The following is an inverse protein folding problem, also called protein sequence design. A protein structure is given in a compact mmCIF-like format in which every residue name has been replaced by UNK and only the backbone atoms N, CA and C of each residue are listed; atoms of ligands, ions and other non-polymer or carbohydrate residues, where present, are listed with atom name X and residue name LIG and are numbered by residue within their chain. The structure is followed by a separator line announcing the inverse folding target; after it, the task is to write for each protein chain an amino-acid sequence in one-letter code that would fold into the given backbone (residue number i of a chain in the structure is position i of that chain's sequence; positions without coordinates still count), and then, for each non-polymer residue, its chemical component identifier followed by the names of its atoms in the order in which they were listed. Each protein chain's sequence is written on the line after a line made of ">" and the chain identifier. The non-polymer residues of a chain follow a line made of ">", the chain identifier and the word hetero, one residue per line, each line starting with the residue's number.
data_IF_620613723452
#
_entry.id   IF_620613723452
#
_cell.length_a   1.000
_cell.length_b   1.000
_cell.length_c   1.000
_cell.angle_alpha   90.00
_cell.angle_beta   90.00
_cell.angle_gamma   90.00
#
_symmetry.space_group_name_H-M   'P 1'
#
loop_
_entity.id
_entity.type
_entity.pdbx_description
1 polymer ?
#
# COMPACT_ATOMS: atom_id res chain seq x y z
N UNK A 1 -31.60 -0.44 -15.41
CA UNK A 1 -31.29 0.27 -13.87
C UNK A 1 -29.57 0.54 -13.97
N UNK A 2 -29.00 2.01 -14.42
CA UNK A 2 -27.80 2.73 -14.66
C UNK A 2 -27.74 2.64 -12.58
N UNK A 3 -26.23 2.89 -13.02
CA UNK A 3 -24.70 3.66 -11.43
C UNK A 3 -24.47 2.61 -10.66
N UNK A 4 -23.32 2.15 -10.75
CA UNK A 4 -22.11 2.89 -10.27
C UNK A 4 -20.69 2.60 -11.69
N UNK A 5 -20.21 3.24 -12.02
CA UNK A 5 -18.92 3.88 -11.71
C UNK A 5 -17.59 2.87 -11.57
N UNK A 6 -16.32 2.29 -12.42
CA UNK A 6 -15.32 2.75 -12.03
C UNK A 6 -14.14 3.09 -12.89
N UNK A 7 -14.11 4.18 -12.87
CA UNK A 7 -13.32 4.91 -13.91
C UNK A 7 -11.41 4.55 -13.07
N UNK A 8 -10.60 4.52 -14.20
CA UNK A 8 -9.09 3.93 -14.41
C UNK A 8 -8.43 3.72 -13.16
N UNK A 9 -8.03 2.36 -13.40
CA UNK A 9 -6.97 1.72 -12.19
C UNK A 9 -5.51 2.27 -12.79
N UNK A 10 -5.56 3.59 -13.12
CA UNK A 10 -4.21 3.93 -13.51
C UNK A 10 -3.70 6.02 -12.80
N UNK A 11 -4.92 6.63 -12.04
CA UNK A 11 -4.46 7.19 -10.75
C UNK A 11 -3.81 7.15 -10.25
N UNK A 12 -2.45 8.40 -10.07
CA UNK A 12 -1.94 8.26 -9.39
C UNK A 12 -2.23 8.39 -7.56
N UNK A 13 -2.40 7.89 -6.41
CA UNK A 13 -2.92 8.24 -5.06
C UNK A 13 -2.20 9.19 -4.34
N UNK A 14 -3.68 10.12 -3.78
CA UNK A 14 -2.80 11.15 -3.56
C UNK A 14 -4.17 11.13 -1.87
N UNK A 15 -3.77 11.10 -0.45
CA UNK A 15 -4.15 11.08 0.13
C UNK A 15 -3.12 11.29 1.85
N UNK A 16 -4.20 10.76 2.72
CA UNK A 16 -3.47 10.91 4.02
C UNK A 16 -3.72 9.26 4.61
N UNK A 17 -2.87 8.65 5.33
CA UNK A 17 -1.92 7.61 5.65
C UNK A 17 -2.66 6.89 6.84
N UNK A 18 -4.16 6.32 6.91
CA UNK A 18 -4.65 6.41 8.26
C UNK A 18 -4.41 4.80 8.77
N UNK A 19 -3.85 4.21 8.02
CA UNK A 19 -2.87 3.02 8.90
C UNK A 19 -1.75 2.55 7.88
N UNK A 20 -0.72 2.37 8.19
CA UNK A 20 0.97 1.63 7.65
C UNK A 20 1.36 0.54 8.47
N UNK A 21 1.85 -0.37 7.12
CA UNK A 21 2.66 -1.42 8.06
C UNK A 21 3.39 -1.55 7.00
N UNK A 22 4.87 -1.33 7.74
CA UNK A 22 5.75 -1.55 6.88
C UNK A 22 7.11 -2.61 7.13
N UNK A 23 7.41 -4.16 6.57
CA UNK A 23 8.00 -4.75 6.90
C UNK A 23 9.54 -5.10 5.81
N UNK A 24 10.40 -5.43 6.59
CA UNK A 24 11.61 -5.41 6.12
C UNK A 24 12.23 -7.10 6.28
N UNK A 25 12.75 -7.66 5.03
CA UNK A 25 13.32 -8.98 5.08
C UNK A 25 15.02 -8.73 4.80
N UNK A 26 15.29 -9.26 5.72
CA UNK A 26 17.06 -9.32 5.08
C UNK A 26 17.03 -10.35 5.07
N UNK A 27 17.29 -10.86 3.70
CA UNK A 27 17.85 -12.50 3.14
C UNK A 27 19.42 -12.46 3.14
N UNK A 28 20.05 -13.14 3.57
CA UNK A 28 21.29 -12.84 3.82
C UNK A 28 21.94 -14.07 2.40
N UNK A 29 21.26 -14.25 1.25
CA UNK A 29 21.26 -14.55 -0.01
C UNK A 29 20.89 -13.19 -1.22
N UNK A 30 20.34 -12.59 -0.37
CA UNK A 30 19.97 -11.49 -1.71
C UNK A 30 21.36 -9.75 -0.92
N UNK A 31 21.98 -9.02 -1.71
CA UNK A 31 22.89 -8.14 -1.00
C UNK A 31 21.65 -7.09 -0.76
N UNK A 32 20.54 -7.06 -1.14
CA UNK A 32 19.88 -5.64 -0.89
C UNK A 32 18.55 -6.40 -0.11
N UNK A 33 18.40 -5.53 1.29
CA UNK A 33 16.88 -5.58 1.79
C UNK A 33 15.62 -5.49 0.97
N UNK A 34 14.93 -6.49 1.33
CA UNK A 34 13.50 -6.25 0.96
C UNK A 34 12.42 -5.37 1.52
N UNK A 35 11.68 -4.82 1.00
CA UNK A 35 11.05 -3.59 2.13
C UNK A 35 9.43 -3.97 1.52
N UNK A 36 8.28 -4.47 2.23
CA UNK A 36 7.39 -4.08 1.81
C UNK A 36 6.22 -3.11 3.31
N UNK A 37 5.78 -2.48 1.85
CA UNK A 37 5.08 -1.01 3.15
C UNK A 37 3.36 -1.47 2.50
N UNK A 38 2.91 -1.46 3.47
CA UNK A 38 0.98 -1.34 2.77
C UNK A 38 0.85 -0.60 3.87
N UNK A 39 -0.20 0.23 3.20
CA UNK A 39 -0.85 1.40 3.53
C UNK A 39 -2.52 1.09 3.18
N UNK A 40 -3.06 2.14 4.12
CA UNK A 40 -4.54 2.42 3.91
C UNK A 40 -4.93 3.92 3.72
N UNK A 41 -4.82 4.19 2.81
CA UNK A 41 -5.09 5.59 2.50
C UNK A 41 -6.40 6.28 2.20
N UNK A 42 -6.45 7.76 3.31
CA UNK A 42 -7.97 8.10 3.03
C UNK A 42 -8.18 9.00 2.15
N UNK A 43 -8.83 9.17 1.07
CA UNK A 43 -9.21 10.27 0.26
C UNK A 43 -10.50 11.09 0.39
N UNK A 44 -10.86 11.77 -0.41
CA UNK A 44 -12.15 12.26 -0.48
C UNK A 44 -13.33 10.99 -1.19
N UNK A 45 -12.88 10.04 -1.82
CA UNK A 45 -13.86 9.39 -2.58
C UNK A 45 -13.89 8.05 -1.81
N UNK A 46 -12.73 7.97 -0.72
CA UNK A 46 -12.98 6.47 -0.02
C UNK A 46 -11.25 5.95 0.40
N UNK A 47 -10.91 4.85 0.73
CA UNK A 47 -9.95 4.08 1.38
C UNK A 47 -9.23 3.34 0.42
N UNK A 48 -7.83 4.11 0.01
CA UNK A 48 -7.44 3.02 -1.11
C UNK A 48 -6.13 2.15 -0.43
N UNK A 49 -6.43 0.77 -0.53
CA UNK A 49 -5.20 -0.14 0.55
C UNK A 49 -4.68 -0.37 -0.63
N UNK A 50 -3.16 -0.71 -0.43
CA UNK A 50 -2.20 0.10 -1.07
C UNK A 50 -0.79 -0.96 -0.81
N UNK A 51 -0.10 -1.93 -1.22
CA UNK A 51 1.14 -2.31 -1.42
C UNK A 51 2.05 -1.87 -2.30
N UNK A 52 3.29 -1.53 -1.48
CA UNK A 52 4.58 -1.38 -2.44
C UNK A 52 6.15 -2.21 -1.71
N UNK A 53 6.33 -2.88 -3.05
CA UNK A 53 7.64 -3.77 -2.97
C UNK A 53 8.67 -3.54 -3.15
N UNK A 54 10.13 -3.38 -2.63
CA UNK A 54 11.10 -2.33 -3.03
C UNK A 54 12.33 -3.22 -2.78
N UNK A 55 13.46 -3.36 -3.30
CA UNK A 55 14.25 -3.33 -2.81
C UNK A 55 15.51 -2.73 -2.02
N UNK A 56 15.30 -1.53 -2.58
CA UNK A 56 16.29 0.21 -2.09
C UNK A 56 16.07 0.47 -1.07
N UNK A 57 17.39 0.39 -0.18
CA UNK A 57 17.40 0.49 1.01
C UNK A 57 17.62 2.28 1.24
N UNK A 58 17.04 3.21 0.39
CA UNK A 58 17.55 4.47 0.26
C UNK A 58 16.00 4.91 0.25
N UNK A 59 14.73 3.83 0.40
CA UNK A 59 13.24 4.47 0.05
C UNK A 59 12.76 4.19 1.28
N UNK A 60 13.27 2.80 2.52
CA UNK A 60 12.87 2.67 3.46
C UNK A 60 12.88 3.43 4.93
N UNK A 61 13.59 3.97 4.86
CA UNK A 61 14.01 4.87 5.84
C UNK A 61 13.08 6.41 5.65
N UNK A 62 12.68 6.64 4.20
CA UNK A 62 11.44 7.15 3.57
C UNK A 62 9.73 6.86 3.63
N UNK A 63 9.99 5.67 4.38
CA UNK A 63 8.55 5.37 3.65
C UNK A 63 7.17 5.84 4.55
N UNK A 64 6.15 6.23 3.94
CA UNK A 64 4.96 6.99 4.65
C UNK A 64 4.52 6.52 5.74
N UNK A 65 4.61 7.11 6.85
CA UNK A 65 3.76 6.58 8.21
C UNK A 65 2.41 6.95 8.28
N UNK A 66 1.78 5.88 9.25
CA UNK A 66 0.96 6.16 9.73
C UNK A 66 0.80 7.63 10.09
N UNK A 67 -0.67 8.65 9.19
CA UNK A 67 -0.69 10.35 9.49
C UNK A 67 0.00 11.14 8.42
N UNK A 68 1.04 10.53 7.76
CA UNK A 68 1.77 11.04 7.12
C UNK A 68 0.80 11.36 5.73
N UNK A 69 0.15 12.54 4.77
CA UNK A 69 0.01 12.57 3.61
C UNK A 69 0.78 12.29 2.39
N UNK A 70 0.55 11.22 1.26
CA UNK A 70 1.24 10.32 0.62
C UNK A 70 0.52 10.91 -0.45
N UNK A 71 1.58 10.89 -1.86
CA UNK A 71 1.03 11.30 -3.34
C UNK A 71 2.17 10.32 -4.28
N UNK A 72 1.79 9.57 -4.68
CA UNK A 72 2.68 8.62 -5.48
C UNK A 72 3.59 9.34 -6.47
N UNK A 73 2.84 10.11 -7.14
CA UNK A 73 3.80 11.45 -7.49
C UNK A 73 5.02 11.98 -6.95
N UNK A 74 5.01 12.49 -6.48
CA UNK A 74 6.14 13.53 -4.92
C UNK A 74 6.95 12.14 -4.30
N UNK A 75 6.82 10.86 -3.70
CA UNK A 75 7.22 10.14 -3.34
C UNK A 75 7.74 9.48 -4.58
N UNK A 76 7.92 9.42 -5.94
CA UNK A 76 8.48 8.87 -7.02
C UNK A 76 8.51 6.88 -6.84
N UNK A 77 7.02 6.72 -5.99
CA UNK A 77 6.96 5.20 -5.74
C UNK A 77 5.37 5.34 -6.46
N UNK A 78 5.24 3.86 -6.94
CA UNK A 78 4.37 3.27 -7.92
C UNK A 78 3.74 2.24 -6.45
N UNK A 79 2.39 2.44 -5.79
CA UNK A 79 2.15 0.64 -5.36
C UNK A 79 1.37 -0.02 -6.74
N UNK A 80 2.25 -1.67 -5.87
CA UNK A 80 2.34 -2.76 -7.20
C UNK A 80 0.58 -3.25 -6.72
N UNK A 81 0.19 -3.07 -5.67
CA UNK A 81 -1.69 -3.44 -5.95
C UNK A 81 -1.62 -2.03 -4.73
N UNK A 82 -3.52 -1.85 -5.70
CA UNK A 82 -4.42 -1.07 -5.12
C UNK A 82 -5.80 -1.48 -5.46
N UNK A 83 -6.14 -1.32 -4.49
CA UNK A 83 -7.49 -1.90 -4.39
C UNK A 83 -8.43 -0.95 -3.74
N UNK A 84 -9.70 -0.37 -4.25
CA UNK A 84 -10.35 0.67 -3.86
C UNK A 84 -11.87 0.51 -2.87
N UNK A 85 -11.72 1.34 -1.24
CA UNK A 85 -12.69 0.11 -0.33
C UNK A 85 -13.53 1.85 -0.12
N UNK A 86 -14.78 1.70 -0.62
CA UNK A 86 -15.68 3.04 -0.26
C UNK A 86 -16.08 2.79 1.74
N UNK A 87 -15.68 4.32 1.82
CA UNK A 87 -15.11 4.48 3.35
C UNK A 87 -16.83 3.85 4.04
N UNK A 88 -17.50 3.61 3.90
CA UNK A 88 -18.84 3.19 4.27
C UNK A 88 -18.49 1.38 5.05
N UNK A 89 -17.62 1.12 3.75
CA UNK A 89 -17.54 -0.56 3.51
C UNK A 89 -15.91 -0.83 4.51
N UNK A 90 -15.45 0.29 4.65
CA UNK A 90 -14.07 0.08 5.22
C UNK A 90 -14.21 -0.29 7.18
N UNK A 91 -13.62 -1.29 7.03
CA UNK A 91 -13.15 -1.88 8.50
C UNK A 91 -12.03 -3.01 8.38
N UNK A 92 -11.56 -2.82 10.27
CA UNK A 92 -10.57 -3.20 10.36
C UNK A 92 -9.78 -4.69 9.97
N UNK A 93 -10.98 -5.06 9.60
CA UNK A 93 -11.10 -6.38 9.08
C UNK A 93 -10.77 -6.20 7.37
N UNK A 94 -11.15 -5.68 6.97
CA UNK A 94 -10.72 -5.59 5.61
C UNK A 94 -8.92 -5.43 5.88
N UNK A 95 -8.75 -4.19 6.12
CA UNK A 95 -7.00 -4.09 6.44
C UNK A 95 -6.65 -5.33 6.94
N UNK A 96 -6.61 -6.53 8.07
CA UNK A 96 -6.25 -7.43 8.31
C UNK A 96 -6.46 -8.15 7.05
N UNK A 97 -7.28 -8.73 6.41
CA UNK A 97 -7.39 -9.33 5.18
C UNK A 97 -6.30 -9.10 3.79
N UNK A 98 -6.59 -7.67 3.83
CA UNK A 98 -5.43 -7.36 3.12
C UNK A 98 -3.79 -7.42 3.14
N UNK A 99 -3.36 -7.00 5.02
CA UNK A 99 -2.37 -7.30 5.50
C UNK A 99 -1.70 -8.65 5.37
N UNK A 100 -2.92 -9.84 5.40
CA UNK A 100 -2.70 -10.97 5.15
C UNK A 100 -2.08 -11.67 3.91
N UNK A 101 -2.73 -11.24 2.90
CA UNK A 101 -3.22 -11.68 1.62
C UNK A 101 -1.68 -10.87 1.02
N UNK A 102 -1.27 -9.91 1.68
CA UNK A 102 0.30 -8.97 0.68
C UNK A 102 1.35 -9.49 1.59
N UNK A 103 1.40 -9.52 2.52
CA UNK A 103 2.65 -10.30 3.63
C UNK A 103 2.72 -11.69 3.58
N UNK A 104 1.85 -12.62 3.46
CA UNK A 104 1.83 -13.90 3.07
C UNK A 104 2.87 -13.51 1.59
N UNK A 105 2.21 -13.15 0.46
CA UNK A 105 2.89 -13.40 -0.99
C UNK A 105 4.19 -12.69 -0.51
N UNK A 106 4.68 -11.60 0.17
CA UNK A 106 6.26 -11.73 0.67
C UNK A 106 6.80 -12.74 0.92
N UNK A 107 6.45 -14.20 1.69
CA UNK A 107 7.25 -15.11 2.17
C UNK A 107 6.97 -16.20 1.76
N UNK A 108 6.50 -16.47 0.32
CA UNK A 108 6.14 -17.40 -0.42
C UNK A 108 6.76 -17.66 -2.15
N UNK A 109 8.13 -16.96 -1.71
CA UNK A 109 9.19 -17.62 -2.60
C UNK A 109 10.44 -17.97 -1.80
N UNK A 110 10.04 -19.16 -1.38
CA UNK A 110 11.29 -20.29 -1.04
C UNK A 110 11.35 -21.52 -1.13
#
# INVERSE_FOLDING_TARGET
>A
MATASQAPHTAPIKGKIIEAEVKLSVDPGRPLPLGCGLYAIETEEGIWLCAYYGANRSVFEFLPQKGSDVDERTLGISFHVKEFVPKADYQSSRWAEFKQANLMTYKSEH
#
